data_IF_410581448972
#
_entry.id   IF_410581448972
#
_cell.length_a   1.000
_cell.length_b   1.000
_cell.length_c   1.000
_cell.angle_alpha   90.00
_cell.angle_beta   90.00
_cell.angle_gamma   90.00
#
_symmetry.space_group_name_H-M   'P 1'
#
loop_
_entity.id
_entity.type
_entity.pdbx_description
1 polymer ?
#
# COMPACT_ATOMS: atom_id res chain seq x y z
N UNK A 1 -4.12 -21.32 9.73
CA UNK A 1 -4.50 -20.74 8.69
C UNK A 1 -3.40 -19.23 8.54
N UNK A 2 -3.32 -19.52 7.56
CA UNK A 2 -2.36 -18.03 7.13
C UNK A 2 -3.11 -16.37 7.48
N UNK A 3 -2.40 -15.98 8.41
CA UNK A 3 -3.01 -14.19 8.64
C UNK A 3 -2.16 -13.34 7.05
N UNK A 4 -2.78 -12.92 6.46
CA UNK A 4 -2.24 -11.89 5.50
C UNK A 4 -1.59 -10.82 6.33
N UNK A 5 -0.82 -10.04 6.18
CA UNK A 5 -0.39 -9.04 6.50
C UNK A 5 -0.25 -7.94 5.53
N UNK A 6 -0.59 -6.66 5.44
CA UNK A 6 -0.94 -5.55 4.74
C UNK A 6 0.14 -4.48 5.56
N UNK A 7 1.18 -4.03 4.87
CA UNK A 7 1.42 -2.63 5.25
C UNK A 7 1.32 -1.42 4.51
N UNK A 8 0.55 -0.89 5.65
CA UNK A 8 0.29 0.76 5.72
C UNK A 8 0.41 1.78 5.92
N UNK A 9 1.43 2.56 4.57
CA UNK A 9 2.06 3.94 4.60
C UNK A 9 1.26 5.07 4.31
N UNK A 10 1.27 6.23 5.33
CA UNK A 10 0.39 7.27 5.37
C UNK A 10 1.37 8.31 6.28
N UNK A 11 1.39 9.40 5.77
CA UNK A 11 1.91 10.51 7.10
C UNK A 11 1.18 10.93 7.65
N UNK A 12 -0.19 10.62 7.55
CA UNK A 12 -1.17 11.12 8.41
C UNK A 12 -2.39 10.50 8.74
N UNK A 13 -1.55 10.54 10.55
CA UNK A 13 -2.18 9.16 11.67
C UNK A 13 -3.33 9.08 11.77
N UNK A 14 -4.11 10.29 11.44
CA UNK A 14 -5.45 9.73 11.25
C UNK A 14 -5.90 8.76 10.45
N UNK A 15 -5.13 8.73 8.63
CA UNK A 15 -5.28 7.85 7.90
C UNK A 15 -5.27 6.66 8.42
N UNK A 16 -3.86 6.22 8.75
CA UNK A 16 -3.41 4.93 9.14
C UNK A 16 -3.89 3.99 10.19
N UNK A 17 -5.21 5.34 11.58
CA UNK A 17 -5.60 4.40 12.10
C UNK A 17 -6.85 3.93 11.59
N UNK A 18 -7.48 4.91 10.59
CA UNK A 18 -8.83 4.37 10.14
C UNK A 18 -8.44 2.90 9.09
N UNK A 19 -7.82 2.99 8.29
CA UNK A 19 -7.16 2.14 7.80
C UNK A 19 -7.18 0.33 8.22
N UNK A 20 -5.99 0.89 9.64
CA UNK A 20 -5.45 -0.21 9.98
C UNK A 20 -6.82 -0.77 10.92
N UNK A 21 -7.41 -0.16 11.54
CA UNK A 21 -8.63 -0.62 12.54
C UNK A 21 -9.90 -1.51 11.40
N UNK A 22 -9.93 -1.05 10.31
CA UNK A 22 -10.50 -1.65 9.36
C UNK A 22 -10.42 -2.73 8.88
N UNK A 23 -8.88 -3.25 8.70
CA UNK A 23 -8.31 -4.06 8.18
C UNK A 23 -7.94 -5.11 9.30
N UNK A 24 -7.97 -4.68 10.85
CA UNK A 24 -7.66 -5.66 11.74
C UNK A 24 -8.87 -6.29 11.93
N UNK A 25 -9.90 -5.24 11.58
CA UNK A 25 -11.54 -6.24 12.24
C UNK A 25 -11.96 -7.10 11.02
N UNK A 26 -11.18 -6.95 9.74
CA UNK A 26 -11.46 -8.00 8.72
C UNK A 26 -10.34 -9.02 9.14
N UNK A 27 -9.69 -9.28 9.93
CA UNK A 27 -8.82 -10.57 10.05
C UNK A 27 -7.43 -10.16 9.63
N UNK A 28 -6.68 -9.19 9.33
CA UNK A 28 -6.02 -9.03 8.57
C UNK A 28 -4.76 -8.51 10.04
N UNK A 29 -3.25 -8.99 9.29
CA UNK A 29 -2.35 -8.18 10.03
C UNK A 29 -1.81 -7.46 9.45
N UNK A 30 -1.95 -5.98 10.25
CA UNK A 30 -1.57 -5.01 9.94
C UNK A 30 -0.44 -4.03 10.42
N UNK A 31 0.91 -3.75 9.70
CA UNK A 31 2.11 -2.98 9.92
C UNK A 31 1.87 -1.17 9.80
N UNK A 32 2.33 -0.61 10.02
CA UNK A 32 1.75 0.70 9.95
C UNK A 32 3.48 1.55 9.70
N UNK A 33 3.28 2.42 8.75
CA UNK A 33 4.59 3.63 8.84
C UNK A 33 4.13 4.67 7.78
N UNK A 34 4.95 5.79 8.94
CA UNK A 34 4.55 7.10 8.50
C UNK A 34 5.19 7.73 7.34
N UNK A 35 6.17 7.47 7.19
CA UNK A 35 6.72 8.12 5.13
C UNK A 35 7.47 6.37 4.85
N UNK A 36 8.08 7.13 3.95
CA UNK A 36 8.55 5.95 2.33
C UNK A 36 9.64 5.16 2.84
N UNK A 37 10.50 5.96 3.45
CA UNK A 37 11.57 5.14 4.57
C UNK A 37 11.70 4.19 4.97
N UNK A 38 10.98 4.43 5.81
CA UNK A 38 10.11 3.36 7.04
C UNK A 38 9.55 2.71 6.46
N UNK A 39 8.55 2.55 5.69
CA UNK A 39 7.88 1.58 4.52
C UNK A 39 8.54 1.27 3.92
N UNK A 40 9.89 1.24 3.46
CA UNK A 40 11.16 0.82 2.72
C UNK A 40 11.30 -0.61 3.60
N UNK A 41 11.87 -0.26 4.51
CA UNK A 41 12.82 -0.82 5.64
C UNK A 41 11.59 -2.46 6.19
N UNK A 42 10.47 -1.51 6.30
CA UNK A 42 9.53 -2.66 7.00
C UNK A 42 9.02 -3.96 5.95
N UNK A 43 8.90 -3.23 4.88
CA UNK A 43 8.69 -3.99 3.61
C UNK A 43 9.61 -5.04 3.17
N UNK A 44 10.89 -4.39 2.94
CA UNK A 44 12.06 -5.61 3.12
C UNK A 44 12.42 -6.03 4.51
N UNK A 45 12.55 -6.12 5.66
CA UNK A 45 11.86 -7.11 6.66
C UNK A 45 10.95 -8.08 6.89
N UNK A 46 9.50 -7.05 6.50
CA UNK A 46 8.62 -8.23 7.09
C UNK A 46 7.87 -8.78 5.74
N UNK A 47 8.10 -8.68 4.17
CA UNK A 47 7.84 -9.29 3.13
C UNK A 47 6.12 -9.33 3.37
N UNK A 48 5.60 -7.60 3.21
CA UNK A 48 4.24 -7.97 3.71
C UNK A 48 3.49 -8.36 2.37
N UNK A 49 2.51 -9.05 1.94
CA UNK A 49 1.35 -9.78 1.00
C UNK A 49 0.73 -8.73 0.32
N UNK A 50 1.04 -6.99 1.31
CA UNK A 50 -0.03 -6.05 0.34
C UNK A 50 0.78 -4.71 0.89
N UNK A 51 0.88 -3.91 -0.17
CA UNK A 51 1.28 -2.20 0.65
C UNK A 51 -0.04 -1.71 0.07
N UNK A 52 -0.19 -0.83 1.15
CA UNK A 52 -1.13 0.23 0.61
C UNK A 52 -0.51 1.61 1.05
N UNK A 53 -0.24 2.59 0.20
CA UNK A 53 0.51 3.48 0.50
C UNK A 53 -0.40 4.84 -0.40
N UNK A 54 0.40 6.21 0.44
CA UNK A 54 -0.23 7.39 0.04
C UNK A 54 0.94 7.93 -0.94
N UNK A 55 0.57 8.78 -2.19
CA UNK A 55 1.59 9.19 -2.83
C UNK A 55 2.43 10.19 -2.27
N UNK A 56 1.84 11.00 -1.64
CA UNK A 56 2.83 12.54 -0.96
C UNK A 56 3.39 11.98 0.23
N UNK A 57 4.92 11.76 0.74
CA UNK A 57 5.30 10.91 1.84
C UNK A 57 6.64 11.80 1.90
N UNK A 58 7.19 11.94 3.17
CA UNK A 58 8.22 12.96 3.19
C UNK A 58 9.58 12.09 3.10
N UNK A 59 10.19 12.19 2.58
CA UNK A 59 11.61 10.86 2.24
C UNK A 59 11.32 10.42 1.36
N UNK A 60 10.54 9.76 0.83
CA UNK A 60 10.59 9.09 0.06
C UNK A 60 9.01 8.94 -0.94
N UNK A 61 8.63 9.47 -2.09
CA UNK A 61 6.80 9.24 -2.54
C UNK A 61 6.70 8.04 -2.49
N UNK A 62 5.43 7.40 -2.46
CA UNK A 62 4.48 6.50 -2.58
C UNK A 62 5.19 5.76 -3.75
N UNK A 63 4.86 6.69 -5.11
CA UNK A 63 5.40 5.58 -6.18
C UNK A 63 6.90 5.40 -5.90
N UNK A 64 7.83 6.26 -5.72
CA UNK A 64 9.34 6.08 -5.66
C UNK A 64 9.50 4.77 -4.35
N UNK A 65 8.96 4.63 -3.71
CA UNK A 65 8.60 3.28 -2.44
C UNK A 65 8.51 2.19 -3.49
N UNK A 66 7.39 2.02 -3.58
CA UNK A 66 7.35 1.04 -5.13
C UNK A 66 7.41 0.62 -6.04
N UNK A 67 8.74 1.63 -6.86
CA UNK A 67 9.59 1.60 -7.70
C UNK A 67 10.45 0.60 -7.21
N UNK A 68 11.36 0.92 -6.09
CA UNK A 68 12.44 0.44 -5.03
C UNK A 68 11.79 -0.91 -4.68
N UNK A 69 10.96 -1.11 -4.90
CA UNK A 69 10.29 -2.52 -4.24
C UNK A 69 10.47 -3.79 -5.20
N UNK A 70 9.49 -3.07 -6.47
CA UNK A 70 9.84 -3.78 -7.44
C UNK A 70 11.03 -4.11 -8.01
N UNK A 71 12.19 -3.19 -7.79
CA UNK A 71 13.47 -3.75 -7.99
C UNK A 71 14.51 -4.31 -7.46
N UNK A 72 13.88 -4.74 -6.30
CA UNK A 72 14.41 -5.28 -5.26
C UNK A 72 13.94 -7.05 -5.42
N UNK A 73 14.56 -8.16 -5.69
CA UNK A 73 13.86 -9.00 -5.93
C UNK A 73 13.18 -9.82 -4.92
N UNK A 74 13.39 -9.45 -3.70
CA UNK A 74 13.24 -10.26 -2.37
C UNK A 74 11.19 -9.73 -2.27
N UNK A 75 11.10 -8.39 -2.94
CA UNK A 75 9.58 -7.50 -2.44
C UNK A 75 9.11 -7.18 -4.36
N UNK A 76 9.96 -7.70 -4.98
CA UNK A 76 9.24 -7.63 -6.23
C UNK A 76 7.94 -8.13 -6.57
N UNK A 77 7.37 -8.97 -5.97
CA UNK A 77 6.00 -9.46 -6.42
C UNK A 77 5.03 -8.75 -5.07
N UNK A 78 5.42 -7.84 -4.29
CA UNK A 78 4.10 -7.28 -3.32
C UNK A 78 3.57 -6.34 -4.54
N UNK A 79 2.27 -6.93 -4.49
CA UNK A 79 1.54 -5.89 -4.77
C UNK A 79 0.71 -4.43 -4.00
N UNK A 80 0.53 -3.17 -4.59
CA UNK A 80 0.55 -1.95 -4.12
C UNK A 80 -1.23 -1.59 -4.70
N UNK A 81 -1.65 -1.07 -3.65
CA UNK A 81 -2.62 0.02 -3.87
C UNK A 81 -2.20 1.65 -3.33
N UNK A 82 -2.24 2.18 -4.00
CA UNK A 82 -1.94 3.64 -3.89
C UNK A 82 -3.15 4.94 -3.66
N UNK A 83 -2.93 5.34 -2.56
CA UNK A 83 -3.90 6.69 -2.07
C UNK A 83 -3.04 7.64 -2.87
N UNK A 84 -3.85 8.71 -3.35
CA UNK A 84 -3.67 9.80 -4.01
C UNK A 84 -4.64 11.26 -4.14
N UNK A 85 -4.65 12.07 -3.86
CA UNK A 85 -5.47 13.14 -4.02
C UNK A 85 -6.07 13.28 -5.27
N UNK A 86 -7.37 13.42 -5.24
CA UNK A 86 -8.46 13.66 -5.99
C UNK A 86 -8.00 14.60 -7.15
N UNK A 87 -8.07 13.83 -8.40
CA UNK A 87 -7.58 14.10 -9.68
C UNK A 87 -6.59 13.88 -10.07
N UNK A 88 -5.90 13.57 -9.16
CA UNK A 88 -4.14 12.83 -9.55
C UNK A 88 -4.54 11.03 -10.25
N UNK A 89 -3.55 11.09 -11.32
CA UNK A 89 -3.17 9.88 -11.53
C UNK A 89 -1.84 9.58 -12.61
N UNK A 90 -1.61 8.45 -12.31
CA UNK A 90 -0.17 7.95 -12.77
C UNK A 90 -0.31 8.10 -14.19
N UNK A 91 0.96 7.89 -14.92
CA UNK A 91 1.27 7.49 -16.42
C UNK A 91 1.30 6.37 -16.56
N UNK A 92 1.01 5.43 -17.21
CA UNK A 92 1.01 4.19 -17.09
C UNK A 92 2.64 3.47 -17.14
N UNK A 93 3.22 4.02 -17.84
CA UNK A 93 4.82 3.75 -17.43
C UNK A 93 5.13 3.27 -16.12
N UNK A 94 4.71 4.17 -15.00
CA UNK A 94 5.28 4.65 -14.07
C UNK A 94 3.85 3.47 -13.29
N UNK A 95 3.06 2.95 -13.48
CA UNK A 95 2.42 1.64 -12.96
C UNK A 95 2.91 0.63 -13.48
N UNK A 96 3.62 0.32 -14.68
CA UNK A 96 3.88 -0.77 -14.78
C UNK A 96 5.17 -1.01 -14.23
N UNK A 97 5.90 -0.41 -13.67
CA UNK A 97 7.22 -0.59 -12.99
C UNK A 97 7.30 -0.26 -11.58
N UNK A 98 5.82 -0.02 -11.09
CA UNK A 98 6.18 -0.13 -9.40
C UNK A 98 4.97 -0.97 -9.12
N UNK A 99 4.14 -1.80 -9.61
CA UNK A 99 3.89 -3.08 -9.07
C UNK A 99 2.25 -2.52 -8.24
N UNK A 100 1.81 -1.25 -8.93
CA UNK A 100 0.91 -0.35 -8.52
C UNK A 100 -0.62 -1.34 -9.07
N UNK A 101 -1.27 -1.85 -8.45
CA UNK A 101 -2.32 -2.40 -9.49
C UNK A 101 -3.71 -1.52 -9.46
N UNK A 102 -4.21 -0.79 -8.30
CA UNK A 102 -5.40 -0.09 -8.10
C UNK A 102 -4.83 1.27 -7.57
N UNK A 103 -5.67 2.30 -7.47
CA UNK A 103 -5.46 3.61 -7.22
C UNK A 103 -6.83 3.81 -6.56
N UNK A 104 -6.71 4.49 -5.43
CA UNK A 104 -8.10 5.10 -4.65
C UNK A 104 -7.87 6.59 -4.44
N UNK A 105 -8.38 7.46 -4.91
CA UNK A 105 -9.05 9.00 -4.39
C UNK A 105 -8.90 9.41 -2.97
N UNK A 106 -8.55 9.96 -2.50
CA UNK A 106 -8.79 10.90 -1.06
C UNK A 106 -9.94 11.55 -1.17
N UNK A 107 -11.25 11.94 -0.44
CA UNK A 107 -11.38 11.12 0.43
C UNK A 107 -12.18 9.85 0.06
N UNK A 108 -11.41 8.24 0.47
CA UNK A 108 -12.37 7.21 0.18
C UNK A 108 -13.41 6.42 1.61
N UNK A 109 -13.86 5.77 0.81
CA UNK A 109 -14.65 4.91 2.20
C UNK A 109 -13.65 3.72 2.77
N UNK A 110 -13.44 3.30 3.79
CA UNK A 110 -13.11 2.17 4.51
C UNK A 110 -13.74 0.85 3.55
N UNK A 111 -14.96 1.01 3.55
CA UNK A 111 -15.84 -0.48 3.15
C UNK A 111 -14.90 -0.24 1.38
N UNK A 112 -14.76 0.03 0.75
CA UNK A 112 -14.73 0.13 -0.42
C UNK A 112 -12.93 0.15 -0.48
N UNK A 113 -12.18 0.54 0.78
CA UNK A 113 -10.95 -0.02 0.61
C UNK A 113 -10.77 -1.12 0.71
N UNK A 114 -11.52 -1.74 1.94
CA UNK A 114 -11.60 -3.73 2.17
C UNK A 114 -11.51 -3.70 0.30
N UNK A 115 -13.23 -3.89 0.22
CA UNK A 115 -13.12 -4.47 -1.18
C UNK A 115 -12.17 -4.40 -2.37
N UNK A 116 -11.51 -3.61 -2.28
CA UNK A 116 -9.98 -3.36 -3.28
C UNK A 116 -8.81 -4.29 -3.06
N UNK A 117 -8.78 -3.99 -1.21
CA UNK A 117 -7.81 -5.23 -0.62
C UNK A 117 -8.16 -6.42 -1.54
N UNK A 118 -9.67 -6.98 -1.04
CA UNK A 118 -10.21 -8.37 -1.06
C UNK A 118 -10.01 -8.59 -2.76
N UNK A 119 -10.11 -7.82 -3.38
CA UNK A 119 -9.78 -8.21 -4.89
C UNK A 119 -8.31 -8.04 -5.14
N UNK A 120 -7.76 -6.95 -4.77
CA UNK A 120 -6.07 -7.53 -5.05
C UNK A 120 -5.32 -8.42 -4.76
N UNK A 121 -5.76 -9.28 -3.41
CA UNK A 121 -5.13 -10.20 -2.77
C UNK A 121 -5.93 -11.42 -3.43
N UNK A 122 -7.05 -11.79 -3.93
CA UNK A 122 -7.60 -12.70 -4.70
C UNK A 122 -6.68 -12.61 -5.92
N UNK A 123 -6.49 -11.95 -6.89
CA UNK A 123 -6.09 -12.17 -8.09
C UNK A 123 -4.50 -12.12 -7.84
N UNK A 124 -3.68 -11.59 -6.43
CA UNK A 124 -2.27 -11.84 -6.85
C UNK A 124 -1.63 -13.34 -5.89
N UNK A 125 -3.02 -13.94 -6.04
CA UNK A 125 -2.27 -15.14 -5.24
C UNK A 125 -1.74 -16.57 -6.52
#
# INVERSE_FOLDING_TARGET
MNQKTILVADDESHILHVVSLKLRNAGFKVLTAHDGQEALEMAQQAHPDLLITDYHMPQLSGLELCQRLKQDAATSNIPAIMLTARGYHLEPHDTEQSGILRMLSKPFSPRHLLATVNEVLAHAA
#
